data_IF_209328678106
#
_entry.id   IF_209328678106
#
_cell.length_a   1.000
_cell.length_b   1.000
_cell.length_c   1.000
_cell.angle_alpha   90.00
_cell.angle_beta   90.00
_cell.angle_gamma   90.00
#
_symmetry.space_group_name_H-M   'P 1'
#
loop_
_entity.id
_entity.type
_entity.pdbx_description
1 polymer ?
#
# COMPACT_ATOMS: atom_id res chain seq x y z
N UNK A 1 14.10 0.21 -0.87
CA UNK A 1 13.65 1.08 -1.72
C UNK A 1 12.06 1.33 -1.28
N UNK A 2 11.54 0.13 -1.79
CA UNK A 2 10.13 -0.37 -1.74
C UNK A 2 9.56 -0.14 -0.09
N UNK A 3 10.05 -1.14 0.53
CA UNK A 3 9.61 -1.01 2.49
C UNK A 3 9.80 0.59 3.00
N UNK A 4 10.47 0.89 2.89
CA UNK A 4 10.83 2.56 3.52
C UNK A 4 9.75 3.29 2.74
N UNK A 5 9.53 2.98 1.77
CA UNK A 5 7.92 4.05 0.94
C UNK A 5 7.10 3.73 1.54
N UNK A 6 6.33 2.35 1.89
CA UNK A 6 5.47 2.17 2.52
C UNK A 6 5.55 2.73 3.93
N UNK A 7 6.50 2.69 4.62
CA UNK A 7 6.24 2.68 6.47
C UNK A 7 5.85 4.48 6.71
N UNK A 8 7.36 5.02 5.11
CA UNK A 8 6.53 6.62 4.93
C UNK A 8 5.50 6.94 4.60
N UNK A 9 5.12 6.62 3.32
CA UNK A 9 3.55 6.82 3.37
C UNK A 9 2.58 6.92 4.54
N UNK A 10 2.99 5.23 5.45
CA UNK A 10 2.30 5.15 6.55
C UNK A 10 2.60 6.10 7.81
N UNK A 11 3.34 6.59 7.98
CA UNK A 11 4.62 7.88 8.82
C UNK A 11 3.16 9.59 8.25
N UNK A 12 3.51 9.53 6.75
CA UNK A 12 2.82 10.61 6.88
C UNK A 12 0.98 10.99 7.16
N UNK A 13 0.51 9.41 6.71
CA UNK A 13 -1.06 9.40 7.08
C UNK A 13 -1.54 9.27 8.52
N UNK A 14 -0.20 8.28 9.66
CA UNK A 14 -0.53 8.80 10.83
C UNK A 14 0.19 9.79 11.61
N UNK A 15 1.07 10.83 11.38
CA UNK A 15 1.37 11.87 11.38
C UNK A 15 2.87 12.17 12.42
N UNK A 16 2.85 10.93 13.44
CA UNK A 16 3.95 10.62 13.76
C UNK A 16 4.06 9.09 13.60
N UNK A 17 5.87 8.64 13.93
CA UNK A 17 6.20 7.59 13.81
C UNK A 17 5.33 6.23 15.33
N UNK A 18 5.57 7.33 16.26
CA UNK A 18 4.92 6.46 16.88
C UNK A 18 3.55 5.64 17.77
N UNK A 19 2.47 6.87 16.43
CA UNK A 19 1.29 6.63 16.32
C UNK A 19 0.71 5.20 15.18
N UNK A 20 1.80 5.38 14.16
CA UNK A 20 2.03 4.28 13.28
C UNK A 20 2.81 2.79 14.12
N UNK A 21 3.30 3.00 14.73
CA UNK A 21 3.45 1.53 15.96
C UNK A 21 2.47 1.57 16.81
N UNK A 22 1.75 1.83 16.99
CA UNK A 22 0.38 1.63 17.81
C UNK A 22 -0.47 0.98 16.90
N UNK A 23 -0.77 1.69 16.04
CA UNK A 23 -1.78 1.10 14.72
C UNK A 23 -1.41 -0.04 14.53
N UNK A 24 -0.06 -0.27 14.05
CA UNK A 24 0.45 -1.20 13.71
C UNK A 24 0.31 -2.28 15.00
N UNK A 25 0.23 -2.29 15.63
CA UNK A 25 0.67 -3.08 17.49
C UNK A 25 2.04 -3.76 17.73
N UNK A 26 3.03 -2.59 17.43
CA UNK A 26 4.33 -3.43 16.96
C UNK A 26 5.18 -1.90 18.01
N UNK A 27 6.72 -2.56 18.63
CA UNK A 27 7.30 -1.08 19.05
C UNK A 27 7.72 -0.04 17.41
N UNK A 28 8.52 0.58 18.14
CA UNK A 28 9.11 2.15 17.08
C UNK A 28 10.34 1.53 16.94
N UNK A 29 11.28 0.94 17.50
CA UNK A 29 12.14 -0.17 17.50
C UNK A 29 12.10 -1.06 16.27
N UNK A 30 11.12 -1.54 16.60
CA UNK A 30 10.47 -2.79 15.18
C UNK A 30 10.95 -2.02 13.90
N UNK A 31 9.67 -0.62 13.61
CA UNK A 31 10.39 0.14 12.68
C UNK A 31 11.42 0.54 12.52
N UNK A 32 12.49 1.00 13.23
CA UNK A 32 13.53 1.24 12.63
C UNK A 32 14.35 0.31 12.47
N UNK A 33 14.25 -1.13 12.99
CA UNK A 33 15.28 -2.36 12.47
C UNK A 33 14.33 -2.27 11.26
N UNK A 34 13.44 -1.94 10.49
CA UNK A 34 13.02 -2.99 9.26
C UNK A 34 13.83 -1.44 8.00
N UNK A 35 13.62 -0.27 9.20
CA UNK A 35 13.87 1.20 7.69
C UNK A 35 15.34 0.55 7.93
N UNK A 36 16.41 0.07 8.59
CA UNK A 36 17.73 0.11 8.78
C UNK A 36 17.67 -1.75 7.74
N UNK A 37 16.79 -2.07 7.35
CA UNK A 37 17.21 -3.36 7.01
C UNK A 37 17.54 -4.57 7.53
N UNK A 38 17.75 -4.60 9.11
CA UNK A 38 18.16 -5.37 9.77
C UNK A 38 16.88 -6.44 9.97
N UNK A 39 15.71 -6.59 9.34
CA UNK A 39 14.70 -7.47 9.68
C UNK A 39 13.32 -6.70 8.63
N UNK A 40 12.91 -7.57 8.22
CA UNK A 40 11.55 -7.72 7.45
C UNK A 40 10.48 -7.73 9.12
N UNK A 41 9.58 -6.87 8.56
CA UNK A 41 7.65 -7.27 8.92
C UNK A 41 7.30 -8.69 8.70
N UNK A 42 6.87 -9.35 10.32
CA UNK A 42 5.97 -10.03 9.68
C UNK A 42 4.57 -9.99 8.86
N UNK A 43 4.30 -11.09 8.56
CA UNK A 43 2.90 -11.13 7.69
C UNK A 43 1.67 -10.11 8.17
N UNK A 44 1.37 -10.55 9.06
CA UNK A 44 -0.21 -10.00 9.90
C UNK A 44 0.75 -8.43 10.05
N UNK A 45 1.49 -7.62 10.41
CA UNK A 45 2.11 -6.52 10.26
C UNK A 45 1.92 -5.62 9.18
N UNK A 46 2.56 -6.60 8.09
CA UNK A 46 2.48 -6.10 6.44
C UNK A 46 0.76 -6.33 5.72
N UNK A 47 0.19 -6.94 6.22
CA UNK A 47 -1.09 -6.96 6.12
C UNK A 47 -1.81 -5.59 6.85
N UNK A 48 -1.66 -5.08 8.23
CA UNK A 48 -2.36 -4.24 8.87
C UNK A 48 -1.79 -2.90 8.01
N UNK A 49 -0.44 -2.72 7.85
CA UNK A 49 0.22 -1.78 7.01
C UNK A 49 -0.73 -1.10 6.00
N UNK A 50 -0.77 -2.55 4.77
CA UNK A 50 -0.95 -2.02 3.37
C UNK A 50 -2.45 -1.45 3.85
N UNK A 51 -3.37 -2.41 4.81
CA UNK A 51 -4.96 -1.77 4.72
C UNK A 51 -4.92 -0.85 5.03
N UNK A 52 -3.84 -0.05 6.07
CA UNK A 52 -4.10 1.19 6.96
C UNK A 52 -3.87 2.69 5.59
N UNK A 53 -2.36 1.89 4.36
CA UNK A 53 -2.60 2.54 3.47
C UNK A 53 -2.99 2.89 2.05
N UNK A 54 -4.00 1.26 2.15
CA UNK A 54 -4.49 1.52 1.00
C UNK A 54 -3.51 0.67 -0.25
N UNK A 55 -2.94 -0.30 0.03
CA UNK A 55 -1.98 -0.42 -0.86
C UNK A 55 -1.72 -2.34 -0.91
N UNK A 56 -1.13 -2.91 -2.11
CA UNK A 56 -1.41 -4.19 -2.24
C UNK A 56 -0.77 -5.06 -1.15
N UNK A 57 -1.50 -5.89 -0.33
CA UNK A 57 -0.41 -6.83 0.56
C UNK A 57 0.01 -7.59 0.30
N UNK A 58 -0.15 -8.51 -1.23
CA UNK A 58 1.09 -9.27 -1.44
C UNK A 58 2.36 -7.97 -1.90
N UNK A 59 2.60 -7.07 -2.27
CA UNK A 59 3.43 -6.03 -2.80
C UNK A 59 4.30 -5.62 -1.68
N UNK A 60 3.81 -5.36 -0.05
CA UNK A 60 3.94 -4.90 1.20
C UNK A 60 4.71 -6.29 1.62
N UNK A 61 4.21 -7.65 1.63
CA UNK A 61 4.82 -8.34 2.23
C UNK A 61 6.03 -8.84 1.82
N UNK A 62 5.82 -8.86 -0.04
CA UNK A 62 7.03 -9.28 -0.98
C UNK A 62 8.08 -7.85 -0.56
N UNK A 63 8.00 -6.87 -0.47
CA UNK A 63 8.57 -5.73 -0.26
C UNK A 63 9.44 -5.96 1.41
N UNK A 64 8.37 -6.81 2.37
CA UNK A 64 8.94 -7.00 3.56
C UNK A 64 9.83 -7.99 3.43
N UNK A 65 10.39 -9.12 2.79
CA UNK A 65 11.09 -10.31 2.13
C UNK A 65 12.04 -9.83 1.63
N UNK A 66 12.09 -8.90 0.77
CA UNK A 66 13.31 -8.73 0.14
C UNK A 66 14.00 -7.84 0.76
N UNK A 67 13.83 -7.54 2.22
CA UNK A 67 14.66 -6.35 2.89
C UNK A 67 15.98 -7.46 3.61
N UNK A 68 15.17 -8.62 3.54
CA UNK A 68 16.33 -9.53 4.28
C UNK A 68 16.66 -10.79 3.07
N UNK A 69 16.20 -11.17 2.51
CA UNK A 69 16.62 -12.27 1.72
C UNK A 69 17.41 -12.05 1.08
N UNK A 70 18.58 -13.09 0.80
CA UNK A 70 19.83 -12.76 -0.18
C UNK A 70 19.78 -14.03 -1.27
N UNK A 71 18.70 -14.87 -1.33
CA UNK A 71 18.88 -15.96 -2.26
C UNK A 71 18.28 -14.88 -3.59
N UNK A 72 19.06 -15.09 -4.32
CA UNK A 72 18.20 -14.70 -6.31
C UNK A 72 17.71 -14.85 -6.58
N UNK A 73 17.09 -16.47 -6.51
CA UNK A 73 15.69 -17.25 -7.26
C UNK A 73 14.96 -16.62 -6.22
N UNK A 74 14.87 -16.53 -4.84
CA UNK A 74 13.44 -16.29 -4.04
C UNK A 74 13.44 -14.72 -3.95
N UNK A 75 14.57 -13.91 -4.12
CA UNK A 75 14.27 -12.69 -5.08
C UNK A 75 14.02 -12.02 -6.11
N UNK A 76 13.89 -13.14 -7.15
CA UNK A 76 13.31 -12.49 -7.84
C UNK A 76 11.98 -13.22 -8.27
N UNK A 77 10.99 -14.28 -7.42
CA UNK A 77 9.96 -14.18 -6.84
C UNK A 77 9.27 -13.27 -6.42
N UNK A 78 9.51 -12.66 -5.60
CA UNK A 78 9.60 -11.45 -4.89
C UNK A 78 9.28 -10.39 -5.57
N UNK A 79 10.62 -10.43 -6.78
CA UNK A 79 10.39 -9.01 -7.36
C UNK A 79 9.16 -9.47 -8.41
N UNK A 80 8.44 -10.44 -9.41
CA UNK A 80 7.34 -10.59 -10.02
C UNK A 80 6.07 -10.26 -8.79
N UNK A 81 6.14 -10.18 -7.87
CA UNK A 81 5.17 -9.35 -7.35
C UNK A 81 4.52 -8.55 -7.57
N UNK A 82 5.78 -7.73 -7.76
CA UNK A 82 4.97 -6.27 -7.99
C UNK A 82 4.88 -5.83 -9.87
N UNK A 83 5.85 -6.51 -10.19
CA UNK A 83 4.51 -6.72 -11.62
C UNK A 83 3.09 -7.02 -11.97
N UNK A 84 2.85 -8.01 -11.20
CA UNK A 84 1.74 -8.90 -11.70
C UNK A 84 0.73 -7.88 -10.86
N UNK A 85 0.97 -7.02 -9.63
CA UNK A 85 -0.27 -6.10 -9.30
C UNK A 85 -0.84 -5.06 -10.26
N UNK A 86 -0.80 -4.97 -11.08
CA UNK A 86 -1.73 -3.92 -11.87
C UNK A 86 -3.13 -4.41 -12.15
N UNK A 87 -3.48 -4.58 -10.98
CA UNK A 87 -5.45 -4.62 -11.01
C UNK A 87 -5.44 -3.09 -10.95
N UNK A 88 -5.97 -2.37 -12.36
CA UNK A 88 -6.73 -1.51 -12.32
C UNK A 88 -7.12 -0.97 -11.63
N UNK A 89 -6.96 0.43 -10.82
CA UNK A 89 -7.62 1.87 -10.25
C UNK A 89 -7.67 2.82 -11.05
N UNK A 90 -8.59 2.99 -11.93
CA UNK A 90 -8.37 4.32 -12.80
C UNK A 90 -9.07 5.06 -11.87
N UNK A 91 -9.17 6.24 -11.80
CA UNK A 91 -9.75 7.51 -11.84
C UNK A 91 -9.20 9.13 -11.49
N UNK A 92 -8.97 9.59 -12.09
CA UNK A 92 -8.85 11.35 -11.78
C UNK A 92 -9.36 12.10 -11.46
N UNK A 93 -8.97 13.14 -11.09
CA UNK A 93 -9.85 13.98 -11.04
C UNK A 93 -10.40 14.39 -9.54
N UNK A 94 -9.96 16.00 -9.04
CA UNK A 94 -10.93 16.70 -8.28
C UNK A 94 -10.73 18.41 -9.01
N UNK A 95 -11.70 18.86 -10.36
CA UNK A 95 -12.03 20.13 -9.94
C UNK A 95 -12.85 20.39 -8.72
N UNK A 96 -12.35 21.68 -7.94
CA UNK A 96 -12.63 21.92 -6.94
C UNK A 96 -14.18 21.67 -6.53
N UNK A 97 -14.59 21.09 -5.46
CA UNK A 97 -14.46 21.47 -3.98
C UNK A 97 -14.59 20.10 -3.03
N UNK A 98 -14.05 20.31 -1.71
CA UNK A 98 -13.96 19.38 -0.85
C UNK A 98 -15.06 18.82 -1.05
N UNK A 99 -14.89 17.41 -1.52
CA UNK A 99 -15.27 16.05 -0.09
C UNK A 99 -14.76 15.02 -1.04
N UNK A 100 -13.68 14.00 -0.37
CA UNK A 100 -12.99 12.78 -0.90
C UNK A 100 -13.64 11.77 -1.15
N UNK A 101 -14.13 11.57 -2.46
CA UNK A 101 -15.02 10.16 -2.64
C UNK A 101 -14.20 9.43 -3.17
N UNK A 102 -13.91 7.74 -2.92
CA UNK A 102 -13.23 7.08 -3.11
C UNK A 102 -14.74 6.05 -3.91
N UNK A 103 -13.86 5.85 -5.25
CA UNK A 103 -14.63 5.08 -6.56
C UNK A 103 -14.47 3.61 -6.55
N UNK A 104 -15.12 2.81 -6.72
CA UNK A 104 -15.00 1.41 -6.68
C UNK A 104 -16.09 1.52 -8.22
N UNK A 105 -15.42 0.41 -9.46
CA UNK A 105 -15.57 0.72 -10.41
C UNK A 105 -16.78 0.07 -10.89
N UNK A 106 -18.32 -0.30 -9.83
CA UNK A 106 -19.38 -1.04 -9.99
C UNK A 106 -20.70 0.10 -10.93
N UNK A 107 -19.98 1.65 -10.23
CA UNK A 107 -21.53 2.39 -10.41
C UNK A 107 -20.99 3.47 -11.62
N UNK A 108 -19.90 3.28 -12.21
CA UNK A 108 -19.79 4.02 -13.17
C UNK A 108 -20.78 3.26 -14.63
N UNK A 109 -20.85 2.30 -14.66
CA UNK A 109 -21.64 1.66 -15.67
C UNK A 109 -23.00 2.25 -15.88
N UNK A 110 -23.29 2.77 -15.24
CA UNK A 110 -25.11 3.21 -14.60
C UNK A 110 -24.87 4.17 -15.36
N UNK A 111 -24.17 5.22 -14.90
CA UNK A 111 -24.32 6.66 -14.65
C UNK A 111 -23.74 7.19 -16.14
N UNK A 112 -22.87 6.61 -17.03
CA UNK A 112 -22.43 6.80 -18.59
C UNK A 112 -23.27 6.29 -19.32
N UNK A 113 -24.27 5.83 -18.92
CA UNK A 113 -25.59 5.28 -19.96
C UNK A 113 -26.68 6.28 -19.40
N UNK A 114 -26.63 7.13 -18.25
CA UNK A 114 -27.74 8.12 -18.32
C UNK A 114 -27.19 9.35 -19.34
N UNK A 115 -26.03 9.50 -19.25
CA UNK A 115 -25.76 10.66 -19.38
C UNK A 115 -25.62 10.28 -21.05
N UNK A 116 -25.21 9.75 -21.87
CA UNK A 116 -25.56 9.33 -23.33
C UNK A 116 -26.87 8.66 -23.82
N UNK A 117 -27.82 8.75 -22.98
CA UNK A 117 -29.26 8.89 -23.22
C UNK A 117 -29.93 10.39 -23.72
N UNK A 118 -28.89 11.38 -22.92
CA UNK A 118 -29.55 12.98 -22.78
C UNK A 118 -28.90 14.31 -23.68
N UNK A 119 -28.13 13.44 -24.81
CA UNK A 119 -27.63 14.06 -25.66
C UNK A 119 -28.65 14.15 -27.22
#
# INVERSE_FOLDING_TARGET
>A
MKMNQFIEAAEQKAGKKTELAKILKISDGYIRMVKTGRRGFSDDVCIRLADYIGANRLEVIAASNLVTEKDEEKRKIFESCFTTAASVIFLMVAVGNSDLLYLDTNTYIFTVASYFVLC
#
